data_IF_155792101291
#
_entry.id   IF_155792101291
#
_cell.length_a   1.000
_cell.length_b   1.000
_cell.length_c   1.000
_cell.angle_alpha   90.00
_cell.angle_beta   90.00
_cell.angle_gamma   90.00
#
_symmetry.space_group_name_H-M   'P 1'
#
loop_
_entity.id
_entity.type
_entity.pdbx_description
1 polymer ?
#
# COMPACT_ATOMS: atom_id res chain seq x y z
N UNK A 1 2.50 20.21 -6.28
CA UNK A 1 1.71 19.20 -5.80
C UNK A 1 1.12 18.74 -6.87
N UNK A 2 1.34 17.52 -6.82
CA UNK A 2 0.90 17.18 -8.24
C UNK A 2 0.68 15.25 -7.44
N UNK A 3 -0.60 15.38 -6.63
CA UNK A 3 -0.98 14.07 -7.02
C UNK A 3 -2.25 13.11 -7.78
N UNK A 4 -1.48 12.36 -8.18
CA UNK A 4 -2.33 11.87 -9.39
C UNK A 4 -3.42 10.25 -8.51
N UNK A 5 -4.71 11.04 -8.98
CA UNK A 5 -6.05 9.36 -8.33
C UNK A 5 -5.26 8.12 -9.28
N UNK A 6 -4.93 7.39 -8.78
CA UNK A 6 -4.48 6.29 -9.29
C UNK A 6 -5.80 5.06 -9.10
N UNK A 7 -6.48 4.67 -8.26
CA UNK A 7 -7.45 4.01 -7.92
C UNK A 7 -8.39 4.21 -6.67
N UNK A 8 -9.48 3.51 -6.53
CA UNK A 8 -10.58 3.41 -5.27
C UNK A 8 -11.16 1.90 -5.38
N UNK A 9 -11.49 1.71 -4.50
CA UNK A 9 -12.10 0.48 -4.08
C UNK A 9 -13.81 0.56 -5.16
N UNK A 10 -13.93 -0.07 -6.03
CA UNK A 10 -15.06 -0.59 -6.64
C UNK A 10 -15.75 -1.40 -5.87
N UNK A 11 -16.82 -0.93 -4.78
CA UNK A 11 -18.19 -1.55 -4.25
C UNK A 11 -19.10 -0.57 -3.59
N UNK A 12 -19.41 0.87 -3.12
CA UNK A 12 -19.94 1.25 -2.44
C UNK A 12 -20.64 2.50 -2.39
N UNK A 13 -21.93 2.30 -2.76
CA UNK A 13 -22.88 3.85 -3.19
C UNK A 13 -22.31 5.23 -1.80
N UNK A 14 -21.79 4.61 -0.59
CA UNK A 14 -21.55 5.84 0.38
C UNK A 14 -20.11 5.70 0.97
N UNK A 15 -20.01 7.14 0.99
CA UNK A 15 -18.93 7.81 1.61
C UNK A 15 -17.79 6.47 2.62
N UNK A 16 -16.52 6.18 2.38
CA UNK A 16 -15.54 5.55 2.87
C UNK A 16 -14.87 4.47 2.21
N UNK A 17 -14.75 4.92 0.90
CA UNK A 17 -14.05 3.62 -0.31
C UNK A 17 -12.83 3.88 -0.40
N UNK A 18 -11.90 3.03 0.09
CA UNK A 18 -10.20 2.82 0.01
C UNK A 18 -9.74 3.83 -1.01
N UNK A 19 -9.34 4.34 -1.11
CA UNK A 19 -8.54 5.15 -2.95
C UNK A 19 -7.14 6.07 -2.31
N UNK A 20 -6.22 5.86 -3.20
CA UNK A 20 -5.02 5.75 -4.12
C UNK A 20 -4.83 7.00 -4.59
N UNK A 21 -3.30 7.83 -4.52
CA UNK A 21 -2.79 8.51 -5.09
C UNK A 21 -1.72 8.23 -5.04
N UNK A 22 -0.67 8.80 -5.94
CA UNK A 22 0.70 8.94 -6.28
C UNK A 22 1.28 10.68 -6.23
N UNK A 23 1.60 10.68 -5.30
CA UNK A 23 2.71 12.17 -5.66
C UNK A 23 3.67 11.83 -6.52
N UNK A 24 3.41 12.61 -7.63
CA UNK A 24 4.44 12.64 -8.88
C UNK A 24 6.02 12.99 -8.32
N UNK A 25 6.16 13.94 -7.36
CA UNK A 25 7.11 14.57 -7.19
C UNK A 25 8.23 13.69 -6.30
N UNK A 26 7.79 12.63 -5.56
CA UNK A 26 8.30 11.45 -4.64
C UNK A 26 8.14 10.20 -4.88
N UNK A 27 7.38 10.40 -5.76
CA UNK A 27 6.77 8.38 -6.10
C UNK A 27 6.12 8.26 -4.43
N UNK A 28 5.66 8.72 -3.62
CA UNK A 28 4.94 8.27 -2.58
C UNK A 28 3.58 7.77 -3.16
N UNK A 29 3.29 6.95 -2.20
CA UNK A 29 2.09 6.45 -2.54
C UNK A 29 1.08 6.80 -1.52
N UNK A 30 0.16 7.85 -1.58
CA UNK A 30 -0.79 8.23 -0.16
C UNK A 30 -2.16 7.40 -0.78
N UNK A 31 -2.41 7.06 0.45
CA UNK A 31 -3.55 5.67 1.03
C UNK A 31 -4.41 6.16 1.87
N UNK A 32 -5.88 6.54 1.47
CA UNK A 32 -6.62 6.41 2.62
C UNK A 32 -7.26 5.05 2.43
N UNK A 33 -7.83 4.23 3.40
CA UNK A 33 -8.15 3.28 3.84
C UNK A 33 -8.81 2.66 5.33
N UNK A 34 -9.21 1.78 5.44
CA UNK A 34 -9.67 1.18 6.57
C UNK A 34 -8.47 0.53 7.99
N UNK A 35 -8.49 1.14 9.15
CA UNK A 35 -7.62 1.04 9.90
C UNK A 35 -7.51 -0.85 10.20
N UNK A 36 -6.71 -1.09 10.94
CA UNK A 36 -6.76 -2.62 10.92
C UNK A 36 -7.12 -2.75 12.53
N UNK A 37 -8.15 -4.18 12.34
CA UNK A 37 -8.30 -4.06 14.09
C UNK A 37 -6.86 -4.86 14.96
N UNK A 38 -7.26 -4.61 16.33
CA UNK A 38 -5.53 -5.16 17.78
C UNK A 38 -5.42 -6.13 17.24
N UNK A 39 -6.43 -7.39 16.68
CA UNK A 39 -6.12 -8.60 16.30
C UNK A 39 -4.99 -8.58 15.02
N UNK A 40 -5.22 -8.20 13.90
CA UNK A 40 -4.50 -8.20 13.17
C UNK A 40 -3.20 -7.46 13.44
N UNK A 41 -3.17 -6.08 13.97
CA UNK A 41 -1.99 -5.35 14.55
C UNK A 41 -1.38 -6.49 15.47
N UNK A 42 -1.91 -6.95 16.46
CA UNK A 42 -1.40 -8.04 16.75
C UNK A 42 -0.84 -9.05 16.35
N UNK A 43 -0.76 -9.46 15.60
CA UNK A 43 -0.33 -10.61 14.28
C UNK A 43 0.30 -9.99 13.38
N UNK A 44 0.71 -8.94 13.02
CA UNK A 44 2.01 -7.63 12.32
C UNK A 44 2.71 -8.19 13.43
N UNK A 45 2.83 -7.96 14.71
CA UNK A 45 3.88 -7.32 15.27
C UNK A 45 4.45 -8.91 16.03
N UNK A 46 3.35 -10.17 16.10
CA UNK A 46 4.39 -11.18 16.40
C UNK A 46 4.77 -12.05 14.97
N UNK A 47 4.91 -11.48 13.56
CA UNK A 47 5.50 -11.40 12.92
C UNK A 47 6.46 -10.95 12.57
N UNK A 48 6.45 -9.73 13.53
CA UNK A 48 7.60 -9.07 13.79
C UNK A 48 8.30 -8.16 12.43
N UNK A 49 9.21 -7.21 12.52
CA UNK A 49 10.01 -6.22 11.73
C UNK A 49 11.62 -6.82 11.64
N UNK A 50 12.48 -6.02 10.94
CA UNK A 50 13.45 -6.19 10.71
C UNK A 50 14.21 -6.54 12.13
N UNK A 51 15.59 -7.58 12.23
CA UNK A 51 15.66 -7.92 13.49
C UNK A 51 16.54 -7.01 14.26
N UNK A 52 16.32 -6.69 15.45
CA UNK A 52 16.87 -5.07 16.69
C UNK A 52 15.89 -3.91 16.28
N UNK A 53 14.91 -4.14 15.58
CA UNK A 53 13.49 -3.27 15.96
C UNK A 53 12.53 -3.39 16.66
N UNK A 54 12.13 -2.50 17.28
CA UNK A 54 10.60 -2.43 17.76
C UNK A 54 9.89 -2.83 16.84
N UNK A 55 8.55 -3.71 17.44
CA UNK A 55 7.06 -3.95 16.75
C UNK A 55 6.27 -3.28 17.21
N UNK A 56 6.39 -2.84 18.01
CA UNK A 56 5.61 -1.36 18.45
C UNK A 56 4.79 -0.60 17.41
N UNK A 57 3.93 -0.26 17.11
CA UNK A 57 3.16 1.08 16.02
C UNK A 57 3.24 2.55 16.87
N UNK A 58 4.30 3.09 16.32
CA UNK A 58 4.20 4.60 17.13
C UNK A 58 3.11 5.19 17.00
N UNK A 59 2.59 6.70 17.68
CA UNK A 59 1.49 6.92 18.05
C UNK A 59 1.50 7.54 16.60
N UNK A 60 2.46 8.41 15.89
CA UNK A 60 2.21 9.12 14.71
C UNK A 60 2.27 7.93 13.30
N UNK A 61 2.27 6.63 13.58
CA UNK A 61 1.99 6.05 12.54
C UNK A 61 0.64 5.14 12.67
N UNK A 62 0.03 4.42 11.54
CA UNK A 62 -1.34 3.79 12.12
C UNK A 62 -0.88 2.28 10.91
N UNK A 63 -1.56 1.25 10.97
CA UNK A 63 -1.60 -0.04 10.29
C UNK A 63 -3.26 0.09 9.67
N UNK A 64 -2.64 0.48 8.43
CA UNK A 64 -4.04 0.07 7.64
C UNK A 64 -4.31 -1.09 7.11
N UNK A 65 -6.01 -1.76 6.34
CA UNK A 65 -5.81 -2.81 5.99
C UNK A 65 -5.95 -2.16 4.32
N UNK A 66 -5.37 -2.38 3.57
CA UNK A 66 -5.77 -2.37 2.14
C UNK A 66 -6.38 -3.11 1.48
N UNK A 67 -7.29 -3.64 1.16
CA UNK A 67 -7.72 -4.49 0.59
C UNK A 67 -7.63 -5.12 -0.86
N UNK A 68 -7.81 -6.42 -1.24
CA UNK A 68 -6.86 -7.19 -2.16
C UNK A 68 -7.18 -6.71 -3.58
N UNK A 69 -7.91 -6.35 -3.53
CA UNK A 69 -8.67 -5.66 -5.33
C UNK A 69 -7.59 -4.54 -5.06
N UNK A 70 -7.02 -3.55 -4.90
CA UNK A 70 -6.50 -2.50 -4.78
C UNK A 70 -5.14 -2.56 -5.23
N UNK A 71 -4.50 -3.63 -5.21
CA UNK A 71 -3.21 -4.20 -5.54
C UNK A 71 -2.86 -3.43 -6.54
N UNK A 72 -4.13 -3.55 -7.42
CA UNK A 72 -3.20 -3.51 -8.98
C UNK A 72 -3.64 -1.92 -8.92
N UNK A 73 -3.63 -1.27 -8.69
CA UNK A 73 -3.28 0.06 -8.56
C UNK A 73 -1.91 0.15 -8.44
N UNK A 74 -1.15 -0.42 -7.74
CA UNK A 74 -0.25 -0.08 -6.56
C UNK A 74 0.95 -0.07 -8.19
N UNK A 75 1.70 1.14 -8.76
CA UNK A 75 2.53 0.91 -9.86
C UNK A 75 3.59 0.12 -9.31
N UNK A 76 3.78 -1.04 -10.74
CA UNK A 76 5.08 -1.49 -10.60
C UNK A 76 6.08 -0.90 -10.84
N UNK A 77 7.65 -0.92 -10.11
CA UNK A 77 8.74 -0.39 -10.65
C UNK A 77 9.35 -0.64 -11.92
N UNK A 78 9.49 0.02 -12.64
CA UNK A 78 9.94 -0.25 -13.81
C UNK A 78 10.84 -1.53 -13.93
N UNK A 79 10.62 -2.75 -13.84
CA UNK A 79 11.78 -4.04 -13.62
C UNK A 79 12.44 -3.64 -14.93
N UNK A 80 13.92 -3.40 -14.51
CA UNK A 80 15.05 -3.79 -15.47
C UNK A 80 14.74 -4.51 -16.26
N UNK A 81 14.98 -4.76 -17.42
CA UNK A 81 14.74 -5.37 -19.14
C UNK A 81 14.74 -6.56 -18.31
N UNK A 82 13.45 -7.33 -18.68
CA UNK A 82 13.50 -8.44 -18.47
C UNK A 82 13.87 -8.99 -20.30
N UNK A 83 15.34 -8.61 -20.70
CA UNK A 83 15.96 -9.47 -22.10
C UNK A 83 16.45 -10.44 -21.43
N UNK A 84 15.29 -11.08 -22.77
CA UNK A 84 15.26 -12.67 -23.41
C UNK A 84 13.87 -12.94 -23.84
N UNK A 85 14.23 -12.82 -25.00
CA UNK A 85 15.54 -13.87 -25.91
C UNK A 85 14.85 -13.06 -27.64
N UNK A 86 15.65 -12.35 -28.20
CA UNK A 86 16.02 -12.69 -29.55
C UNK A 86 16.96 -13.64 -30.59
N UNK A 87 16.47 -14.68 -30.51
CA UNK A 87 17.33 -15.60 -30.62
C UNK A 87 16.61 -17.46 -30.82
N UNK A 88 15.97 -17.57 -32.06
CA UNK A 88 16.43 -17.34 -33.83
C UNK A 88 15.16 -18.19 -34.29
#
# INVERSE_FOLDING_TARGET
MALKFIGIWPNTPDDGSPTMWLDDRTGDLIIQSWKADAATIREAQEVGSVPGHSTDVPEHETVIRLPANMLRFIPRPDSEDNGGNSGT
#
